data_IF_436791721157
#
_entry.id   IF_436791721157
#
_cell.length_a   1.000
_cell.length_b   1.000
_cell.length_c   1.000
_cell.angle_alpha   90.00
_cell.angle_beta   90.00
_cell.angle_gamma   90.00
#
_symmetry.space_group_name_H-M   'P 1'
#
loop_
_entity.id
_entity.type
_entity.pdbx_description
1 polymer ?
#
# COMPACT_ATOMS: atom_id res chain seq x y z
N UNK A 1 -40.70 -46.15 -39.32
CA UNK A 1 -40.35 -45.62 -37.91
C UNK A 1 -38.68 -45.56 -37.46
N UNK A 2 -38.94 -44.51 -36.97
CA UNK A 2 -37.39 -44.54 -36.38
C UNK A 2 -36.26 -44.39 -36.67
N UNK A 3 -36.08 -43.16 -37.44
CA UNK A 3 -34.34 -42.58 -38.30
C UNK A 3 -33.50 -43.53 -36.82
N UNK A 4 -32.19 -43.72 -36.93
CA UNK A 4 -31.16 -43.86 -36.11
C UNK A 4 -30.57 -42.19 -36.92
N UNK A 5 -30.68 -41.59 -35.83
CA UNK A 5 -29.69 -40.43 -36.32
C UNK A 5 -28.20 -41.18 -36.25
N UNK A 6 -27.82 -40.97 -37.25
CA UNK A 6 -25.99 -41.33 -37.13
C UNK A 6 -25.21 -40.10 -36.23
N UNK A 7 -24.86 -40.44 -35.06
CA UNK A 7 -24.51 -39.34 -34.65
C UNK A 7 -23.14 -38.87 -35.01
N UNK A 8 -23.05 -37.51 -35.86
CA UNK A 8 -22.11 -36.91 -36.45
C UNK A 8 -20.72 -36.81 -35.41
N UNK A 9 -20.10 -37.64 -35.36
CA UNK A 9 -18.67 -36.78 -34.00
C UNK A 9 -17.98 -35.93 -34.58
N UNK A 10 -18.29 -35.05 -35.92
CA UNK A 10 -17.67 -33.77 -35.39
C UNK A 10 -18.60 -33.04 -34.82
N UNK A 11 -20.17 -33.38 -34.46
CA UNK A 11 -20.97 -32.15 -33.98
C UNK A 11 -21.02 -32.76 -32.48
N UNK A 12 -20.93 -34.39 -32.11
CA UNK A 12 -20.47 -34.53 -30.44
C UNK A 12 -18.91 -33.76 -30.23
N UNK A 13 -18.33 -33.96 -30.77
CA UNK A 13 -16.88 -32.83 -30.64
C UNK A 13 -17.44 -31.59 -30.09
N UNK A 14 -17.76 -30.44 -31.10
CA UNK A 14 -18.26 -29.36 -30.96
C UNK A 14 -18.57 -29.03 -29.43
N UNK A 15 -19.89 -30.41 -29.46
CA UNK A 15 -20.81 -30.11 -28.25
C UNK A 15 -20.23 -30.02 -26.81
N UNK A 16 -18.39 -30.80 -26.58
CA UNK A 16 -17.85 -31.24 -25.94
C UNK A 16 -16.61 -29.79 -25.85
N UNK A 17 -16.49 -29.37 -26.81
CA UNK A 17 -15.50 -28.10 -26.72
C UNK A 17 -16.05 -27.23 -26.44
N UNK A 18 -17.44 -26.92 -26.61
CA UNK A 18 -18.40 -25.97 -26.27
C UNK A 18 -18.31 -25.96 -25.01
N UNK A 19 -18.66 -27.02 -24.12
CA UNK A 19 -18.66 -26.94 -22.89
C UNK A 19 -17.41 -27.22 -22.17
N UNK A 20 -16.59 -27.46 -22.47
CA UNK A 20 -15.13 -27.32 -21.81
C UNK A 20 -14.59 -25.75 -21.98
N UNK A 21 -14.91 -24.99 -22.72
CA UNK A 21 -14.73 -24.09 -22.29
C UNK A 21 -15.75 -22.73 -21.92
N UNK A 22 -16.96 -23.07 -20.56
CA UNK A 22 -17.66 -22.95 -20.22
C UNK A 22 -17.18 -22.42 -18.93
N UNK A 23 -16.95 -21.15 -18.18
CA UNK A 23 -16.66 -20.45 -17.13
C UNK A 23 -17.23 -20.79 -15.82
N UNK A 24 -18.27 -20.44 -16.57
CA UNK A 24 -19.89 -20.34 -15.39
C UNK A 24 -20.31 -22.06 -15.20
N UNK A 25 -20.55 -22.61 -14.35
CA UNK A 25 -20.99 -24.35 -13.84
C UNK A 25 -22.28 -24.07 -13.93
N UNK A 26 -23.22 -22.97 -14.04
CA UNK A 26 -24.44 -22.85 -13.58
C UNK A 26 -25.05 -22.85 -15.15
N UNK A 27 -24.15 -22.32 -16.53
CA UNK A 27 -24.42 -21.63 -17.58
C UNK A 27 -23.79 -23.51 -18.30
N UNK A 28 -23.09 -24.18 -17.87
CA UNK A 28 -22.73 -25.26 -18.17
C UNK A 28 -23.94 -26.43 -17.69
N UNK A 29 -24.62 -26.58 -16.63
CA UNK A 29 -25.75 -27.30 -16.04
C UNK A 29 -26.70 -26.92 -17.02
N UNK A 30 -27.00 -25.91 -17.16
CA UNK A 30 -28.03 -25.46 -18.20
C UNK A 30 -28.14 -25.90 -19.59
N UNK A 31 -26.96 -26.00 -20.20
CA UNK A 31 -26.71 -26.57 -21.58
C UNK A 31 -26.36 -28.12 -21.68
N UNK A 32 -25.95 -28.59 -20.30
CA UNK A 32 -25.44 -30.23 -20.49
C UNK A 32 -27.08 -31.29 -20.44
N UNK A 33 -28.03 -30.13 -19.89
CA UNK A 33 -29.27 -31.00 -19.50
C UNK A 33 -30.51 -30.34 -20.58
N UNK A 34 -29.73 -29.59 -21.77
CA UNK A 34 -30.23 -29.35 -22.92
C UNK A 34 -31.09 -31.04 -23.89
N UNK A 35 -31.73 -31.13 -24.39
CA UNK A 35 -32.24 -32.34 -25.12
C UNK A 35 -31.39 -32.75 -26.12
N UNK A 36 -30.77 -31.90 -27.13
CA UNK A 36 -29.39 -32.07 -28.01
C UNK A 36 -28.58 -32.38 -27.30
N UNK A 37 -28.01 -32.32 -26.32
CA UNK A 37 -27.09 -32.52 -25.54
C UNK A 37 -26.78 -34.02 -24.78
N UNK A 38 -28.34 -34.32 -23.98
CA UNK A 38 -28.86 -35.62 -23.67
C UNK A 38 -28.42 -36.66 -25.16
N UNK A 39 -28.81 -36.31 -26.60
CA UNK A 39 -28.73 -37.23 -27.89
C UNK A 39 -27.16 -36.95 -28.44
N UNK A 40 -26.69 -36.35 -28.24
CA UNK A 40 -25.47 -36.21 -28.94
C UNK A 40 -24.72 -36.55 -28.02
N UNK A 41 -24.16 -36.22 -26.94
CA UNK A 41 -23.18 -37.05 -26.01
C UNK A 41 -23.75 -37.97 -25.28
N UNK A 42 -22.64 -38.99 -25.19
CA UNK A 42 -22.57 -40.40 -24.61
C UNK A 42 -22.68 -40.30 -22.90
N UNK A 43 -23.56 -41.04 -22.55
CA UNK A 43 -23.80 -40.36 -20.73
C UNK A 43 -22.49 -40.91 -19.74
N UNK A 44 -21.54 -41.69 -19.97
CA UNK A 44 -19.91 -41.44 -20.16
C UNK A 44 -19.73 -40.43 -20.24
N UNK A 45 -19.37 -39.65 -21.50
CA UNK A 45 -18.83 -38.50 -21.90
C UNK A 45 -18.87 -37.55 -21.10
N UNK A 46 -20.34 -37.43 -20.94
CA UNK A 46 -21.75 -36.41 -19.89
C UNK A 46 -20.65 -36.31 -18.32
N UNK A 47 -20.84 -37.64 -18.09
CA UNK A 47 -20.56 -37.80 -16.15
C UNK A 47 -18.87 -36.98 -16.41
N UNK A 48 -18.27 -37.45 -17.07
CA UNK A 48 -16.33 -37.25 -17.22
C UNK A 48 -16.57 -35.54 -17.33
N UNK A 49 -17.23 -34.81 -17.82
CA UNK A 49 -17.65 -33.17 -18.37
C UNK A 49 -17.50 -32.84 -17.07
N UNK A 50 -18.97 -33.21 -16.60
CA UNK A 50 -19.56 -32.97 -15.03
C UNK A 50 -18.57 -33.04 -14.37
N UNK A 51 -17.84 -33.93 -13.98
CA UNK A 51 -16.59 -34.27 -12.83
C UNK A 51 -15.50 -33.37 -13.12
N UNK A 52 -15.26 -32.86 -14.62
CA UNK A 52 -13.83 -31.96 -14.61
C UNK A 52 -14.63 -30.80 -14.63
N UNK A 53 -15.70 -30.34 -14.39
CA UNK A 53 -15.80 -28.97 -14.64
C UNK A 53 -16.21 -29.01 -13.11
N UNK A 54 -16.73 -29.49 -12.25
CA UNK A 54 -16.55 -29.37 -10.73
C UNK A 54 -15.23 -29.41 -10.08
N UNK A 55 -14.07 -30.57 -11.07
CA UNK A 55 -12.84 -30.02 -10.29
C UNK A 55 -12.43 -28.73 -10.61
N UNK A 56 -12.64 -28.25 -11.51
CA UNK A 56 -11.82 -26.64 -12.24
C UNK A 56 -12.97 -25.79 -11.64
N UNK A 57 -14.07 -25.92 -10.89
CA UNK A 57 -14.77 -24.77 -10.21
C UNK A 57 -14.63 -25.04 -8.53
N UNK A 58 -13.79 -26.24 -7.93
CA UNK A 58 -13.97 -26.93 -6.56
C UNK A 58 -13.34 -25.60 -5.44
N UNK A 59 -14.60 -25.19 -4.44
CA UNK A 59 -14.09 -24.23 -3.77
C UNK A 59 -13.86 -25.06 -2.40
N UNK A 60 -12.42 -24.83 -2.36
CA UNK A 60 -12.02 -24.99 -1.37
C UNK A 60 -12.04 -24.38 0.12
N UNK A 61 -12.66 -24.90 1.23
CA UNK A 61 -13.06 -24.15 2.64
C UNK A 61 -11.90 -23.98 2.94
N UNK A 62 -10.88 -23.54 3.61
CA UNK A 62 -9.25 -22.84 4.04
C UNK A 62 -9.83 -22.98 5.25
N UNK A 63 -8.90 -23.08 6.27
CA UNK A 63 -9.29 -22.60 8.07
C UNK A 63 -8.34 -21.26 7.83
N UNK A 64 -9.08 -20.15 8.17
CA UNK A 64 -8.03 -19.07 8.63
C UNK A 64 -7.70 -19.09 9.99
N UNK A 65 -8.20 -19.70 11.14
CA UNK A 65 -8.30 -19.81 12.47
C UNK A 65 -6.61 -19.98 12.57
N UNK A 66 -5.73 -19.28 13.04
CA UNK A 66 -4.25 -20.29 13.73
C UNK A 66 -4.69 -21.26 14.48
N UNK A 67 -3.99 -22.57 14.75
CA UNK A 67 -3.83 -23.46 15.63
C UNK A 67 -3.79 -23.01 17.24
N UNK A 68 -4.88 -22.87 17.74
CA UNK A 68 -4.62 -23.11 19.07
C UNK A 68 -4.65 -24.54 19.81
N UNK A 69 -2.83 -24.29 20.28
CA UNK A 69 -2.10 -25.16 20.80
C UNK A 69 -2.37 -25.27 22.24
N UNK A 70 -3.14 -24.24 22.74
CA UNK A 70 -2.89 -24.22 24.28
C UNK A 70 -4.59 -24.49 24.96
N UNK A 71 -4.50 -25.33 26.42
CA UNK A 71 -5.50 -25.68 26.67
C UNK A 71 -5.84 -23.95 27.69
N UNK A 72 -7.72 -24.08 27.57
CA UNK A 72 -8.34 -23.21 28.23
C UNK A 72 -8.74 -22.83 29.94
N UNK A 73 -8.06 -23.62 30.12
CA UNK A 73 -7.55 -23.65 31.98
C UNK A 73 -6.00 -23.75 32.23
N UNK A 74 -4.95 -22.65 32.24
CA UNK A 74 -4.00 -22.96 32.42
C UNK A 74 -3.49 -22.98 33.89
N UNK A 75 -2.82 -24.31 34.33
CA UNK A 75 -2.34 -24.74 35.33
C UNK A 75 -1.78 -23.23 36.23
N UNK A 76 -1.30 -22.74 36.07
CA UNK A 76 0.00 -21.65 36.57
C UNK A 76 -0.10 -20.51 36.13
N UNK A 77 0.05 -18.78 36.75
CA UNK A 77 0.00 -17.76 36.36
C UNK A 77 0.98 -17.14 34.85
N UNK A 78 1.88 -18.07 35.05
CA UNK A 78 2.58 -17.63 34.54
C UNK A 78 2.73 -18.04 32.79
N UNK A 79 1.92 -19.36 32.81
CA UNK A 79 1.25 -19.91 31.65
C UNK A 79 -0.17 -19.17 30.61
N UNK A 80 -0.77 -18.62 31.93
CA UNK A 80 -2.04 -17.57 31.40
C UNK A 80 -1.39 -16.77 30.77
N UNK A 81 -0.10 -15.54 31.41
CA UNK A 81 0.50 -14.41 30.86
C UNK A 81 1.40 -14.76 29.69
N UNK A 82 1.86 -15.80 29.29
CA UNK A 82 2.29 -16.28 28.11
C UNK A 82 1.19 -16.78 26.93
N UNK A 83 -0.01 -17.29 27.30
CA UNK A 83 -1.01 -17.74 26.60
C UNK A 83 -2.04 -16.34 26.18
N UNK A 84 -2.59 -15.10 26.96
CA UNK A 84 -2.44 -14.11 26.41
C UNK A 84 -1.67 -13.29 25.86
N UNK A 85 -0.34 -13.18 26.30
CA UNK A 85 1.02 -12.62 25.18
C UNK A 85 0.38 -13.17 23.79
N UNK A 86 0.15 -14.08 23.61
CA UNK A 86 0.51 -14.86 22.07
C UNK A 86 -0.56 -14.80 21.65
N UNK A 87 -1.81 -14.74 21.93
CA UNK A 87 -3.30 -14.37 21.69
C UNK A 87 -3.39 -12.69 21.52
N UNK A 88 -2.56 -11.83 22.05
CA UNK A 88 -2.57 -10.40 21.78
C UNK A 88 -1.73 -10.57 20.54
N UNK A 89 -0.64 -11.08 20.20
CA UNK A 89 0.11 -11.59 19.32
C UNK A 89 -0.40 -11.39 17.96
N UNK A 90 -1.80 -12.56 17.92
CA UNK A 90 -2.39 -13.05 16.75
C UNK A 90 -3.47 -11.67 16.62
N UNK A 91 -4.01 -11.21 17.41
CA UNK A 91 -5.26 -11.11 17.79
C UNK A 91 -5.10 -9.69 16.39
N UNK A 92 -5.48 -9.60 15.52
CA UNK A 92 -6.43 -7.79 14.73
C UNK A 92 -7.21 -7.13 14.95
N UNK A 93 -8.05 -7.96 16.15
CA UNK A 93 -9.39 -7.22 16.48
C UNK A 93 -9.42 -5.87 17.41
N UNK A 94 -9.58 -4.81 17.63
CA UNK A 94 -8.92 -3.52 18.61
C UNK A 94 -9.75 -3.73 19.67
N UNK A 95 -11.06 -4.72 19.48
CA UNK A 95 -11.35 -4.72 20.76
C UNK A 95 -11.13 -5.89 21.65
N UNK A 96 -10.51 -6.61 20.88
CA UNK A 96 -10.05 -8.00 21.50
C UNK A 96 -9.03 -7.85 22.36
N UNK A 97 -8.13 -6.92 21.31
CA UNK A 97 -7.04 -6.08 21.74
C UNK A 97 -6.86 -5.67 23.41
N UNK A 98 -8.02 -4.66 23.19
CA UNK A 98 -7.97 -4.09 24.48
C UNK A 98 -8.26 -4.56 25.53
N UNK A 99 -9.16 -5.98 25.82
CA UNK A 99 -9.44 -6.66 26.61
C UNK A 99 -8.30 -7.76 27.28
N UNK A 100 -7.48 -7.98 26.42
CA UNK A 100 -6.43 -9.09 26.30
C UNK A 100 -5.51 -7.76 27.02
N UNK A 101 -5.54 -6.49 26.87
CA UNK A 101 -4.30 -5.73 27.90
C UNK A 101 -4.71 -5.36 28.69
N UNK A 102 -6.37 -5.24 29.13
CA UNK A 102 -6.84 -4.90 30.32
C UNK A 102 -7.12 -6.44 31.35
N UNK A 103 -6.83 -7.12 30.84
CA UNK A 103 -6.39 -8.52 31.99
C UNK A 103 -4.85 -9.12 31.86
N UNK A 104 -3.78 -8.26 31.36
CA UNK A 104 -2.57 -8.42 31.34
C UNK A 104 -1.78 -7.70 32.56
N UNK A 105 -2.65 -6.05 32.23
CA UNK A 105 -2.25 -5.10 33.23
C UNK A 105 -2.82 -5.44 34.61
N UNK A 106 -4.17 -6.60 34.61
CA UNK A 106 -4.26 -6.89 36.09
C UNK A 106 -3.39 -7.64 36.69
N UNK A 107 -2.17 -8.60 35.56
CA UNK A 107 -2.09 -9.95 36.39
C UNK A 107 -0.78 -9.46 36.34
N UNK A 108 -0.03 -8.28 35.84
CA UNK A 108 1.61 -7.96 36.38
C UNK A 108 1.55 -6.74 35.49
N UNK A 109 2.24 -6.07 36.43
CA UNK A 109 2.46 -4.69 35.99
C UNK A 109 4.04 -4.65 35.27
N UNK A 110 3.99 -4.58 33.66
CA UNK A 110 4.81 -4.67 32.99
C UNK A 110 4.58 -3.97 31.74
N UNK A 111 5.55 -3.12 31.19
CA UNK A 111 4.81 -3.01 29.99
C UNK A 111 4.99 -3.93 29.12
N UNK A 112 3.65 -4.14 28.06
CA UNK A 112 3.59 -5.33 27.27
C UNK A 112 3.80 -4.69 25.57
N UNK A 113 3.69 -3.72 25.25
CA UNK A 113 4.02 -2.82 24.25
C UNK A 113 5.43 -3.37 23.71
N UNK A 114 6.68 -4.21 24.49
CA UNK A 114 7.83 -4.82 23.97
C UNK A 114 7.66 -6.54 23.61
N UNK A 115 6.24 -6.94 23.77
CA UNK A 115 6.36 -8.34 23.61
C UNK A 115 6.95 -9.11 22.29
N UNK A 116 6.38 -8.21 21.06
CA UNK A 116 6.75 -8.37 19.70
C UNK A 116 8.23 -7.38 19.02
N UNK A 117 9.20 -8.07 18.94
CA UNK A 117 10.49 -7.19 18.47
C UNK A 117 9.76 -6.98 17.28
N UNK A 118 9.19 -7.42 16.39
CA UNK A 118 8.84 -6.76 14.73
C UNK A 118 7.83 -5.59 15.21
N UNK A 119 7.27 -5.31 15.90
CA UNK A 119 6.17 -4.33 16.05
C UNK A 119 6.93 -2.95 16.25
N UNK A 120 7.07 -2.24 15.30
CA UNK A 120 8.40 -1.34 15.27
C UNK A 120 6.90 0.10 14.78
N UNK A 121 7.04 1.04 15.61
CA UNK A 121 6.75 2.04 15.58
C UNK A 121 8.12 2.97 15.18
N UNK A 122 7.75 3.71 13.88
CA UNK A 122 8.32 5.76 13.42
C UNK A 122 9.24 6.22 14.87
N UNK A 123 10.59 6.37 14.82
CA UNK A 123 10.99 7.11 16.12
C UNK A 123 10.55 8.05 16.12
N UNK A 124 10.22 8.93 15.34
CA UNK A 124 9.19 10.09 15.21
C UNK A 124 7.80 10.46 15.97
N UNK A 125 7.77 9.04 16.42
CA UNK A 125 5.86 9.13 16.96
C UNK A 125 6.43 8.18 18.67
N UNK A 126 7.44 7.04 18.52
CA UNK A 126 7.53 6.79 19.84
C UNK A 126 7.60 7.62 20.78
N UNK A 127 8.69 9.11 20.90
CA UNK A 127 8.64 10.15 21.98
C UNK A 127 6.91 10.00 22.47
N UNK A 128 6.50 10.70 21.74
CA UNK A 128 5.11 11.06 21.70
C UNK A 128 4.16 10.02 22.50
N UNK A 129 4.14 8.53 21.73
CA UNK A 129 3.79 7.75 22.49
C UNK A 129 4.16 7.54 23.80
N UNK A 130 4.76 7.30 24.22
CA UNK A 130 5.73 7.22 25.54
C UNK A 130 5.22 8.11 26.61
N UNK A 131 5.07 9.40 26.33
CA UNK A 131 4.70 10.30 27.34
C UNK A 131 4.02 10.21 27.56
N UNK A 132 2.71 9.17 27.26
CA UNK A 132 1.30 9.09 27.90
C UNK A 132 1.86 8.68 29.49
N UNK A 133 1.32 9.09 30.00
CA UNK A 133 1.23 8.77 31.99
C UNK A 133 0.36 7.30 32.22
N UNK A 134 -0.96 7.52 31.65
CA UNK A 134 -1.39 5.67 31.88
C UNK A 134 -0.56 4.78 31.04
N UNK A 135 -0.29 3.97 31.97
CA UNK A 135 0.24 2.53 31.03
C UNK A 135 -0.29 1.66 30.48
N UNK A 136 -1.37 1.63 30.61
CA UNK A 136 -2.53 0.77 30.01
C UNK A 136 -3.11 1.14 28.92
N UNK A 137 -3.30 3.06 28.58
CA UNK A 137 -3.68 3.30 27.43
C UNK A 137 -2.58 3.69 26.82
N UNK A 138 -1.15 3.91 26.96
CA UNK A 138 -0.01 4.13 26.43
C UNK A 138 0.52 2.79 25.36
N UNK A 139 0.20 1.59 26.24
CA UNK A 139 0.81 0.19 25.89
C UNK A 139 -0.55 -0.04 24.27
N UNK A 140 -1.80 0.06 24.82
CA UNK A 140 -2.88 0.03 23.45
C UNK A 140 -2.25 0.76 22.50
N UNK A 141 -2.09 2.28 22.70
CA UNK A 141 -2.02 3.56 21.29
C UNK A 141 -0.54 2.89 20.75
N UNK A 142 0.45 2.43 21.40
CA UNK A 142 1.40 1.41 21.11
C UNK A 142 1.11 0.34 20.24
N UNK A 143 0.57 -0.01 20.70
CA UNK A 143 0.33 -1.82 19.98
C UNK A 143 -0.65 -1.60 18.73
N UNK A 144 -1.44 -0.64 19.13
CA UNK A 144 -3.02 -0.07 17.79
C UNK A 144 -1.85 0.05 16.20
N UNK A 145 -1.01 0.93 16.77
CA UNK A 145 -0.25 1.65 16.03
C UNK A 145 0.81 0.71 14.91
N UNK A 146 1.26 0.27 16.01
CA UNK A 146 2.03 -1.13 15.36
C UNK A 146 1.76 -1.80 14.47
N UNK A 147 0.70 -2.24 15.02
CA UNK A 147 -0.34 -3.34 14.33
C UNK A 147 -0.83 -2.79 13.13
N UNK A 148 -1.36 -1.74 12.98
CA UNK A 148 -2.30 -0.68 12.13
C UNK A 148 -0.86 -0.90 10.83
N UNK A 149 0.38 -0.25 11.55
CA UNK A 149 1.22 -0.12 10.30
C UNK A 149 1.97 -1.66 9.88
N UNK A 150 2.30 -2.34 10.74
CA UNK A 150 2.68 -3.81 10.00
C UNK A 150 1.12 -4.51 9.02
N UNK A 151 0.31 -3.57 9.18
CA UNK A 151 -1.05 -4.34 8.10
C UNK A 151 -0.82 -3.73 7.02
N UNK A 152 -0.54 -1.99 6.72
CA UNK A 152 -0.33 -1.58 5.49
C UNK A 152 0.71 -2.20 5.17
N UNK A 153 2.30 -2.97 5.69
CA UNK A 153 3.19 -3.26 5.14
C UNK A 153 2.65 -4.78 4.50
N UNK A 154 1.50 -5.49 4.58
CA UNK A 154 1.36 -6.55 4.16
C UNK A 154 0.17 -6.34 3.24
N UNK A 155 -0.23 -5.19 2.79
CA UNK A 155 -1.23 -4.46 2.29
C UNK A 155 -3.23 -5.28 2.45
N UNK A 156 -3.06 -5.44 4.27
CA UNK A 156 -4.11 -5.63 4.71
C UNK A 156 -4.68 -4.07 4.92
N UNK A 157 -4.91 -3.95 3.95
CA UNK A 157 -5.76 -2.43 4.34
C UNK A 157 -7.02 -2.10 5.58
N UNK A 158 -7.83 -3.34 5.05
CA UNK A 158 -8.79 -3.47 6.33
C UNK A 158 -8.47 -3.73 7.60
N UNK A 159 -7.52 -4.74 7.82
CA UNK A 159 -7.19 -4.48 9.53
C UNK A 159 -6.81 -3.36 9.56
N UNK A 160 -5.75 -2.49 8.78
CA UNK A 160 -5.12 -1.19 9.28
C UNK A 160 -6.10 -0.30 9.52
N UNK A 161 -7.41 -0.20 9.10
CA UNK A 161 -8.27 1.00 9.30
C UNK A 161 -9.01 0.67 10.42
N UNK A 162 -9.35 -0.53 10.56
CA UNK A 162 -10.34 -0.66 12.11
C UNK A 162 -9.14 -0.07 13.04
N UNK A 163 -7.73 -0.44 13.12
CA UNK A 163 -6.86 -0.09 14.17
C UNK A 163 -6.70 1.16 14.55
N UNK A 164 -6.51 1.55 13.30
CA UNK A 164 -6.16 3.43 13.33
C UNK A 164 -7.35 4.07 13.70
N UNK A 165 -8.68 3.65 13.40
CA UNK A 165 -10.11 4.43 14.03
C UNK A 165 -10.17 4.01 15.18
N UNK A 166 -10.01 2.89 15.81
CA UNK A 166 -9.90 2.44 16.65
C UNK A 166 -8.98 3.52 17.99
N UNK A 167 -7.96 3.65 16.87
CA UNK A 167 -6.76 4.33 17.94
C UNK A 167 -6.82 5.38 17.61
N UNK A 168 -7.84 6.17 16.88
CA UNK A 168 -8.14 7.94 17.20
C UNK A 168 -9.01 8.02 17.83
N UNK A 169 -10.21 7.09 18.03
CA UNK A 169 -11.03 7.45 18.86
C UNK A 169 -10.89 7.43 20.54
N UNK A 170 -9.76 6.37 20.81
CA UNK A 170 -9.02 6.57 21.98
C UNK A 170 -7.67 8.21 22.11
N UNK A 171 -7.90 8.23 21.06
CA UNK A 171 -6.72 9.90 21.26
C UNK A 171 -7.44 10.85 21.08
N UNK A 172 -8.79 11.07 20.46
CA UNK A 172 -9.27 11.79 20.30
C UNK A 172 -9.91 12.71 21.66
N UNK A 173 -9.69 11.86 22.46
CA UNK A 173 -10.15 12.22 24.01
C UNK A 173 -9.11 13.42 24.77
N UNK A 174 -8.25 12.93 24.63
CA UNK A 174 -7.15 13.13 25.59
C UNK A 174 -5.64 13.92 25.07
N UNK A 175 -5.48 13.88 23.65
CA UNK A 175 -4.39 14.30 22.78
C UNK A 175 -4.52 14.80 22.03
N UNK A 176 -4.55 15.83 21.70
CA UNK A 176 -4.46 16.55 19.76
C UNK A 176 -3.71 16.00 19.01
N UNK A 177 -2.31 15.93 19.83
CA UNK A 177 -1.43 15.75 19.65
C UNK A 177 -1.29 13.95 18.93
N UNK A 178 -2.02 13.47 19.43
CA UNK A 178 -1.33 11.57 18.91
C UNK A 178 -2.84 12.02 17.73
N UNK A 179 -3.71 12.88 18.57
CA UNK A 179 -5.01 12.89 17.22
C UNK A 179 -4.46 12.96 15.74
N UNK A 180 -3.90 14.09 15.42
CA UNK A 180 -3.12 14.27 14.59
C UNK A 180 -2.08 13.47 13.60
N UNK A 181 -1.64 12.91 14.90
CA UNK A 181 -0.43 11.32 14.18
C UNK A 181 -1.16 10.27 13.84
N UNK A 182 -2.36 10.14 14.02
CA UNK A 182 -3.26 9.32 13.94
C UNK A 182 -3.86 9.54 12.40
N UNK A 183 -3.94 10.91 12.29
CA UNK A 183 -4.93 11.21 11.49
C UNK A 183 -3.74 10.96 9.66
N UNK A 184 -2.57 11.40 10.51
CA UNK A 184 -1.36 11.68 9.05
C UNK A 184 -1.28 10.10 8.87
N UNK A 185 -1.38 9.07 9.76
CA UNK A 185 -1.19 7.90 9.26
C UNK A 185 -2.28 7.38 8.86
N UNK A 186 -4.21 7.45 8.72
CA UNK A 186 -5.28 7.13 7.94
C UNK A 186 -5.05 7.39 7.14
N UNK A 187 -4.57 9.07 7.15
CA UNK A 187 -4.61 9.41 5.07
C UNK A 187 -3.14 8.47 4.01
N UNK A 188 -1.79 8.53 5.71
CA UNK A 188 -1.04 7.50 4.18
C UNK A 188 -1.34 6.19 3.86
N UNK A 189 -2.54 5.28 5.21
CA UNK A 189 -3.32 3.85 4.74
C UNK A 189 -4.26 4.11 3.43
N UNK A 190 -4.99 5.57 3.26
CA UNK A 190 -6.35 5.67 2.21
C UNK A 190 -5.32 6.15 0.77
N UNK A 191 -3.94 7.22 1.24
CA UNK A 191 -3.19 7.10 -0.45
C UNK A 191 -2.81 5.28 -0.96
N UNK A 192 -2.11 4.29 -0.05
CA UNK A 192 -1.78 3.69 -0.29
C UNK A 192 -2.93 2.27 -1.08
N UNK A 193 -4.27 1.84 -0.35
CA UNK A 193 -4.80 1.48 -0.27
C UNK A 193 -5.75 2.07 -1.79
N UNK A 194 -5.74 3.04 -2.44
CA UNK A 194 -6.03 3.63 -3.32
C UNK A 194 -5.04 3.54 -4.60
N UNK A 195 -3.33 3.22 -4.14
CA UNK A 195 -2.37 3.24 -5.63
C UNK A 195 -2.43 1.80 -5.77
N UNK A 196 -2.75 1.03 -4.76
CA UNK A 196 -2.67 -0.32 -4.60
C UNK A 196 -3.51 -1.06 -5.44
N UNK A 197 -5.08 -0.31 -5.22
CA UNK A 197 -6.40 -0.83 -6.16
C UNK A 197 -5.86 -0.90 -7.54
N UNK A 198 -5.35 0.68 -7.92
CA UNK A 198 -5.15 1.12 -9.29
C UNK A 198 -3.81 0.41 -9.79
N UNK A 199 -3.00 -0.21 -8.74
CA UNK A 199 -1.52 -1.01 -9.69
C UNK A 199 -2.46 -2.54 -10.18
N UNK A 200 -3.42 -2.78 -9.31
CA UNK A 200 -4.18 -3.96 -9.68
C UNK A 200 -5.20 -3.56 -10.95
N UNK A 201 -5.03 -2.61 -11.96
CA UNK A 201 -5.82 -2.21 -12.94
C UNK A 201 -7.24 -1.06 -12.92
N UNK A 202 -7.62 -1.50 -11.16
CA UNK A 202 -8.56 -0.25 -11.22
C UNK A 202 -8.40 1.41 -11.87
N UNK A 203 -9.25 1.68 -12.75
CA UNK A 203 -9.09 3.38 -13.50
C UNK A 203 -9.88 4.17 -12.59
N UNK A 204 -10.62 3.55 -11.01
CA UNK A 204 -11.63 4.58 -10.46
C UNK A 204 -10.58 5.96 -9.86
N UNK A 205 -11.39 7.06 -9.97
CA UNK A 205 -10.91 8.02 -9.95
C UNK A 205 -10.72 8.48 -8.51
N UNK A 206 -9.65 9.18 -7.58
CA UNK A 206 -9.70 9.06 -5.99
C UNK A 206 -10.94 9.84 -5.89
N UNK A 207 -11.45 9.48 -4.61
CA UNK A 207 -12.48 10.51 -3.71
C UNK A 207 -11.99 12.13 -3.68
N UNK A 208 -13.24 12.60 -3.94
CA UNK A 208 -12.19 14.43 -4.08
C UNK A 208 -12.37 14.58 -2.47
N UNK A 209 -13.12 13.95 -1.51
CA UNK A 209 -12.28 14.04 -0.34
C UNK A 209 -10.96 13.75 0.01
N UNK A 210 -10.68 12.85 -0.24
CA UNK A 210 -9.11 12.03 -0.23
C UNK A 210 -7.94 13.38 -0.77
N UNK A 211 -8.57 14.09 -2.20
CA UNK A 211 -7.62 14.62 -2.70
C UNK A 211 -7.72 15.99 -1.21
N UNK A 212 -8.47 16.41 -1.12
CA UNK A 212 -8.96 17.84 -0.69
C UNK A 212 -8.15 17.38 1.29
N UNK A 213 -7.91 16.11 1.58
CA UNK A 213 -7.38 15.93 2.87
C UNK A 213 -5.79 15.77 2.52
N UNK A 214 -5.48 15.48 1.55
CA UNK A 214 -3.69 15.03 0.62
C UNK A 214 -3.49 17.01 1.03
N UNK A 215 -4.41 17.72 -0.14
CA UNK A 215 -3.86 19.21 -0.04
C UNK A 215 -4.09 19.93 1.30
N UNK A 216 -4.71 19.63 2.31
CA UNK A 216 -5.02 19.97 3.75
C UNK A 216 -3.67 19.69 4.18
N UNK A 217 -3.49 18.79 4.39
CA UNK A 217 -1.54 18.10 4.71
C UNK A 217 -0.34 18.40 4.68
N UNK A 218 -0.57 18.86 3.19
CA UNK A 218 0.47 19.62 2.64
C UNK A 218 0.83 21.06 2.82
N UNK A 219 -0.66 22.01 2.72
CA UNK A 219 -0.94 23.04 3.51
C UNK A 219 -0.69 23.33 4.59
N UNK A 220 -1.26 22.64 5.84
CA UNK A 220 -1.18 22.82 6.91
C UNK A 220 -0.16 22.25 7.41
N UNK A 221 1.03 23.55 8.31
CA UNK A 221 1.72 23.08 9.20
C UNK A 221 1.59 23.27 10.82
N UNK A 222 1.50 21.74 11.43
CA UNK A 222 0.99 22.29 12.59
C UNK A 222 2.52 21.92 13.73
N UNK A 223 2.89 23.46 13.75
CA UNK A 223 4.14 23.24 14.23
C UNK A 223 4.80 22.06 15.28
N UNK A 224 3.52 21.79 16.40
CA UNK A 224 4.02 20.68 17.34
C UNK A 224 4.06 19.10 16.88
N UNK A 225 3.64 18.61 15.76
CA UNK A 225 3.41 17.17 15.65
C UNK A 225 4.28 16.84 14.47
N UNK A 226 4.66 15.67 14.87
CA UNK A 226 6.02 15.28 13.88
C UNK A 226 5.27 14.84 12.57
N UNK A 227 6.72 15.32 11.38
CA UNK A 227 5.83 15.10 10.11
C UNK A 227 6.97 13.55 9.79
N UNK A 228 6.10 12.65 9.25
CA UNK A 228 7.07 11.68 8.80
C UNK A 228 7.30 12.49 7.21
N UNK A 229 8.49 12.19 6.40
CA UNK A 229 8.84 12.25 5.36
C UNK A 229 8.30 11.26 4.15
N UNK A 230 7.71 10.35 4.23
CA UNK A 230 7.17 9.43 3.73
C UNK A 230 5.73 9.89 3.55
N UNK A 231 5.30 10.18 4.13
CA UNK A 231 3.60 10.69 4.02
C UNK A 231 3.27 11.49 2.92
N UNK A 232 4.55 12.88 3.56
CA UNK A 232 4.87 13.92 2.11
C UNK A 232 4.90 13.34 0.53
N UNK A 233 5.86 12.45 0.66
CA UNK A 233 6.43 12.07 -0.87
C UNK A 233 5.42 11.15 -1.24
N UNK A 234 4.30 10.21 -0.35
CA UNK A 234 3.60 9.56 -1.03
C UNK A 234 1.74 10.51 -1.72
N UNK A 235 2.05 11.58 -0.72
CA UNK A 235 1.32 12.81 -1.33
C UNK A 235 1.45 13.54 -1.78
N UNK A 236 2.58 13.54 -2.38
CA UNK A 236 3.13 14.29 -3.79
C UNK A 236 3.20 13.34 -5.23
N UNK A 237 3.46 12.04 -4.66
CA UNK A 237 3.52 11.27 -5.90
C UNK A 237 1.91 10.45 -5.98
N UNK A 238 1.35 10.75 -5.27
CA UNK A 238 -0.57 10.49 -5.65
C UNK A 238 -0.77 11.62 -6.11
N UNK A 239 -0.46 12.93 -5.92
CA UNK A 239 -1.18 14.28 -6.42
C UNK A 239 -0.68 14.04 -7.88
N UNK A 240 0.51 13.70 -8.02
CA UNK A 240 1.08 13.40 -9.54
C UNK A 240 0.51 12.17 -10.70
N UNK A 241 0.19 11.27 -9.78
CA UNK A 241 -0.49 9.84 -10.56
C UNK A 241 -1.74 10.64 -10.84
N UNK A 242 -2.62 11.04 -10.44
CA UNK A 242 -3.94 11.37 -10.35
C UNK A 242 -4.17 12.63 -11.43
N UNK A 243 -2.93 13.44 -11.63
CA UNK A 243 -2.71 14.79 -12.46
C UNK A 243 -3.37 15.85 -12.16
N UNK A 244 -3.73 15.77 -10.75
CA UNK A 244 -3.68 17.49 -9.81
C UNK A 244 -2.74 18.07 -10.20
N UNK A 245 -2.46 18.60 -11.97
CA UNK A 245 -1.33 19.72 -11.99
C UNK A 245 -2.03 20.93 -12.18
N UNK A 246 -2.87 21.41 -11.75
CA UNK A 246 -3.42 22.71 -11.30
C UNK A 246 -3.33 22.76 -9.86
N UNK A 247 -2.99 22.12 -9.19
CA UNK A 247 -2.68 22.70 -7.50
C UNK A 247 -1.66 22.37 -7.39
N UNK A 248 -0.44 21.69 -7.90
CA UNK A 248 0.85 21.47 -8.04
C UNK A 248 1.27 22.87 -8.88
N UNK A 249 0.63 23.01 -10.05
CA UNK A 249 1.28 24.36 -10.30
C UNK A 249 1.21 25.50 -10.15
N UNK A 250 -0.23 26.00 -9.58
CA UNK A 250 -1.03 26.72 -9.16
C UNK A 250 -1.32 27.18 -8.08
N UNK A 251 -1.47 26.46 -7.37
CA UNK A 251 -2.07 26.70 -5.97
C UNK A 251 -1.14 26.38 -4.78
N UNK A 252 0.15 26.06 -4.70
CA UNK A 252 1.15 25.45 -3.82
C UNK A 252 1.58 26.93 -3.22
N UNK A 253 1.79 27.55 -2.01
CA UNK A 253 2.08 28.32 -1.28
C UNK A 253 3.54 28.94 -1.83
N UNK A 254 4.21 29.88 -2.07
CA UNK A 254 5.65 29.91 -1.71
C UNK A 254 6.40 29.29 -0.84
N UNK A 255 6.14 29.82 0.14
CA UNK A 255 6.50 28.88 1.31
C UNK A 255 6.67 27.65 1.96
N UNK A 256 5.92 26.64 0.51
CA UNK A 256 5.68 25.42 1.23
C UNK A 256 6.73 25.03 0.07
N UNK A 257 7.27 24.99 -1.49
CA UNK A 257 8.29 25.16 -2.37
C UNK A 257 9.74 25.36 -1.64
N UNK A 258 9.89 26.45 -0.73
CA UNK A 258 11.02 26.48 0.15
C UNK A 258 11.46 25.95 1.24
N UNK A 259 10.52 25.39 1.88
CA UNK A 259 10.56 24.25 3.07
C UNK A 259 10.12 22.62 2.68
N UNK A 260 9.69 22.56 1.75
CA UNK A 260 9.70 21.33 1.27
C UNK A 260 10.08 20.50 0.01
N UNK A 261 11.16 19.74 -0.37
CA UNK A 261 12.31 19.39 -1.35
C UNK A 261 10.94 18.72 -2.12
N UNK A 262 10.10 18.11 -2.06
CA UNK A 262 9.43 16.76 -2.42
C UNK A 262 8.37 17.66 -3.05
N UNK A 263 7.43 18.35 -2.20
CA UNK A 263 6.36 19.84 -3.17
C UNK A 263 7.34 20.25 -4.39
N UNK A 264 8.44 20.74 -4.47
CA UNK A 264 9.20 21.75 -5.03
C UNK A 264 9.38 20.61 -6.54
N UNK A 265 9.53 19.06 -6.16
CA UNK A 265 10.05 18.67 -7.24
C UNK A 265 8.88 18.10 -7.90
N UNK A 266 7.74 17.88 -7.74
CA UNK A 266 6.25 17.53 -7.90
C UNK A 266 5.95 19.08 -8.77
N UNK A 267 6.23 19.77 -8.37
CA UNK A 267 5.73 20.94 -9.19
C UNK A 267 6.31 21.13 -10.06
N UNK A 268 7.90 21.26 -10.42
CA UNK A 268 8.66 20.95 -11.32
C UNK A 268 8.42 19.82 -12.80
N UNK A 269 7.84 18.68 -11.78
CA UNK A 269 7.66 17.78 -12.84
C UNK A 269 5.99 18.03 -13.45
N UNK A 270 5.38 18.78 -12.90
CA UNK A 270 3.75 18.78 -13.30
C UNK A 270 4.07 20.03 -14.43
N UNK A 271 4.85 21.10 -14.37
CA UNK A 271 5.04 22.14 -14.82
C UNK A 271 5.46 21.35 -16.31
N UNK A 272 6.83 20.67 -15.82
CA UNK A 272 7.26 20.24 -17.58
C UNK A 272 6.09 19.17 -18.13
N UNK A 273 5.35 18.71 -17.63
CA UNK A 273 4.52 17.99 -18.10
C UNK A 273 3.62 18.91 -18.67
N UNK A 274 2.85 19.95 -18.10
CA UNK A 274 2.26 20.83 -18.65
C UNK A 274 2.57 21.41 -20.00
N UNK A 275 3.93 21.55 -20.24
CA UNK A 275 4.12 22.38 -21.19
C UNK A 275 4.75 21.85 -22.27
N UNK A 276 4.61 21.06 -22.21
CA UNK A 276 5.21 19.85 -23.58
C UNK A 276 4.28 20.08 -25.15
N UNK A 277 3.42 20.88 -25.19
CA UNK A 277 2.61 21.04 -26.07
C UNK A 277 2.66 22.11 -26.31
N UNK A 278 4.40 23.29 -26.22
CA UNK A 278 4.85 24.41 -26.43
C UNK A 278 6.36 24.29 -26.87
N UNK A 279 6.51 24.61 -28.08
CA UNK A 279 8.38 24.72 -28.27
C UNK A 279 9.38 25.63 -27.01
N UNK A 280 8.58 27.04 -26.64
CA UNK A 280 9.80 27.92 -26.09
C UNK A 280 9.33 28.14 -24.56
N UNK A 281 8.86 27.71 -23.95
CA UNK A 281 8.70 27.61 -22.22
C UNK A 281 8.93 26.28 -22.20
N UNK A 282 8.84 25.39 -22.57
CA UNK A 282 9.05 23.79 -22.33
C UNK A 282 10.78 23.94 -21.96
N UNK A 283 11.36 24.52 -22.72
CA UNK A 283 12.92 24.26 -21.93
C UNK A 283 13.58 24.55 -21.30
N UNK A 284 12.61 25.70 -20.28
CA UNK A 284 12.94 26.88 -19.12
C UNK A 284 12.65 25.70 -17.52
N UNK A 285 11.55 25.11 -18.21
CA UNK A 285 10.78 24.51 -17.14
C UNK A 285 11.61 22.96 -17.14
N UNK A 286 12.01 22.40 -17.90
CA UNK A 286 12.86 21.52 -18.09
C UNK A 286 14.71 21.55 -17.58
N UNK A 287 15.13 22.76 -18.02
CA UNK A 287 16.27 23.29 -17.19
C UNK A 287 16.48 23.52 -16.07
N UNK A 288 15.32 24.06 -15.42
CA UNK A 288 15.17 24.17 -14.06
C UNK A 288 14.84 22.61 -13.08
N UNK A 289 14.07 21.93 -13.72
CA UNK A 289 14.20 20.38 -13.36
C UNK A 289 15.61 19.81 -13.42
N UNK A 290 15.99 19.57 -14.49
CA UNK A 290 17.95 19.42 -14.60
C UNK A 290 18.09 19.78 -13.60
N UNK A 291 19.07 20.96 -13.35
CA UNK A 291 19.63 21.20 -12.32
C UNK A 291 19.07 21.00 -10.64
N UNK A 292 18.05 21.31 -10.59
CA UNK A 292 17.84 20.24 -9.21
C UNK A 292 17.58 19.08 -8.92
N UNK A 293 17.80 18.25 -10.07
CA UNK A 293 18.23 16.93 -10.18
C UNK A 293 19.90 16.78 -9.71
N UNK A 294 20.39 17.34 -11.11
CA UNK A 294 21.63 17.41 -10.95
C UNK A 294 22.02 17.58 -9.21
N UNK A 295 21.40 18.97 -8.99
CA UNK A 295 22.08 19.58 -7.77
C UNK A 295 21.85 18.27 -6.31
N UNK A 296 20.29 17.60 -6.44
CA UNK A 296 20.45 16.51 -5.90
C UNK A 296 21.27 15.40 -5.77
N UNK A 297 21.70 14.71 -7.13
CA UNK A 297 22.78 13.59 -7.74
C UNK A 297 24.38 14.24 -7.61
N UNK A 298 24.84 15.74 -7.21
CA UNK A 298 25.87 15.99 -6.85
C UNK A 298 26.13 15.90 -5.82
N UNK A 299 27.30 15.24 -5.70
CA UNK A 299 28.01 14.72 -3.89
C UNK A 299 28.38 16.50 -3.56
N UNK A 300 27.68 17.23 -2.64
CA UNK A 300 28.15 18.20 -1.87
C UNK A 300 29.66 18.14 -1.48
N UNK A 301 30.43 17.93 -2.26
CA UNK A 301 31.83 18.65 -1.96
C UNK A 301 32.37 19.75 -2.22
N UNK A 302 31.40 20.90 -0.57
CA UNK A 302 32.68 21.85 -0.34
C UNK A 302 32.84 21.77 1.31
N UNK A 303 33.11 20.95 1.87
CA UNK A 303 34.15 20.46 2.80
C UNK A 303 34.54 19.21 2.73
N UNK A 304 35.98 20.09 2.16
CA UNK A 304 37.25 19.42 2.03
C UNK A 304 37.48 19.07 3.54
N UNK A 305 37.42 17.57 4.07
CA UNK A 305 38.19 16.96 4.96
C UNK A 305 38.13 15.12 5.11
N UNK A 306 39.33 14.90 4.65
CA UNK A 306 39.97 13.43 4.94
C UNK A 306 39.11 12.28 3.67
N UNK A 307 40.14 12.08 3.16
CA UNK A 307 40.55 10.65 2.33
C UNK A 307 40.22 10.92 0.72
N UNK A 308 41.45 10.15 0.48
CA UNK A 308 41.94 9.64 -0.99
C UNK A 308 40.44 8.37 -1.87
N UNK A 309 40.48 8.72 -2.90
CA UNK A 309 40.04 7.57 -3.99
C UNK A 309 38.48 7.47 -3.50
N UNK A 310 37.94 8.24 -4.96
CA UNK A 310 37.33 8.31 -5.60
C UNK A 310 35.60 7.16 -5.64
N UNK A 311 35.02 7.18 -4.28
CA UNK A 311 34.22 6.07 -4.09
C UNK A 311 32.72 6.72 -3.23
N UNK A 312 32.91 7.92 -2.96
CA UNK A 312 31.69 8.78 -2.36
C UNK A 312 30.14 8.58 -2.89
N UNK A 313 29.75 7.70 -4.23
CA UNK A 313 28.51 7.61 -4.40
C UNK A 313 27.83 6.38 -3.96
N UNK A 314 28.84 5.17 -4.14
CA UNK A 314 28.99 3.99 -3.60
C UNK A 314 28.78 3.51 -2.34
N UNK A 315 29.20 4.05 -1.50
CA UNK A 315 29.37 3.35 0.51
C UNK A 315 28.35 5.15 1.36
N UNK A 316 28.41 5.93 0.72
CA UNK A 316 27.75 6.99 1.46
C UNK A 316 26.32 7.22 1.28
N UNK A 317 25.12 6.55 1.42
CA UNK A 317 24.21 6.75 0.89
C UNK A 317 23.62 7.97 2.03
N UNK A 318 23.73 8.27 2.91
CA UNK A 318 23.28 10.08 2.94
C UNK A 318 24.08 10.67 2.80
N UNK A 319 24.28 11.19 1.90
CA UNK A 319 24.72 12.38 1.29
C UNK A 319 23.58 12.40 0.27
N UNK A 320 22.94 11.64 -0.63
CA UNK A 320 21.70 12.30 -1.43
C UNK A 320 20.66 11.63 -0.87
N UNK A 321 19.31 12.81 -1.19
CA UNK A 321 18.11 12.44 -0.69
C UNK A 321 17.59 11.60 -1.09
N UNK A 322 17.73 10.62 -0.76
CA UNK A 322 16.87 9.05 -1.41
C UNK A 322 16.20 9.00 -2.22
N UNK A 323 16.23 10.01 -3.24
CA UNK A 323 15.39 9.91 -4.60
C UNK A 323 15.60 9.10 -5.34
N UNK A 324 16.62 7.99 -5.12
CA UNK A 324 16.54 7.17 -6.41
C UNK A 324 15.87 5.88 -6.19
N UNK A 325 15.32 5.43 -4.63
CA UNK A 325 14.51 4.34 -4.49
C UNK A 325 12.77 4.85 -4.85
N UNK A 326 12.41 6.23 -5.37
CA UNK A 326 11.42 6.80 -4.59
C UNK A 326 10.92 7.36 -6.40
N UNK A 327 11.73 7.36 -6.91
CA UNK A 327 10.68 7.47 -8.08
C UNK A 327 10.02 6.58 -8.96
N UNK A 328 10.13 5.25 -8.41
CA UNK A 328 9.38 3.74 -8.54
C UNK A 328 8.28 3.77 -8.02
N UNK A 329 7.78 4.87 -7.67
CA UNK A 329 6.32 5.31 -6.47
C UNK A 329 5.78 6.13 -7.33
N UNK A 330 6.09 6.70 -8.82
CA UNK A 330 5.67 7.11 -9.98
C UNK A 330 5.09 6.52 -10.86
N UNK A 331 3.37 5.79 -10.76
CA UNK A 331 3.02 4.96 -11.54
C UNK A 331 2.92 5.61 -13.63
N UNK A 332 3.82 5.26 -14.42
CA UNK A 332 3.60 5.48 -15.99
C UNK A 332 1.86 5.14 -16.37
N UNK A 333 1.16 6.50 -15.65
CA UNK A 333 0.13 6.85 -16.67
C UNK A 333 -0.02 7.36 -17.84
N UNK A 334 -0.21 7.11 -19.31
CA UNK A 334 -0.07 7.12 -20.65
C UNK A 334 0.67 8.44 -21.00
N UNK A 335 1.00 9.36 -20.60
CA UNK A 335 1.92 11.04 -21.37
C UNK A 335 3.34 9.81 -20.42
N UNK A 336 3.01 9.07 -19.61
CA UNK A 336 4.66 8.48 -18.55
C UNK A 336 4.94 7.84 -19.65
N UNK A 337 5.05 7.11 -21.14
CA UNK A 337 6.24 6.78 -21.71
C UNK A 337 7.65 7.63 -21.37
N UNK A 338 7.28 9.04 -20.65
CA UNK A 338 8.43 10.14 -20.60
C UNK A 338 8.96 9.65 -18.82
N UNK A 339 8.19 8.61 -18.47
CA UNK A 339 9.01 8.07 -16.57
C UNK A 339 10.05 7.37 -17.29
N UNK A 340 9.71 6.46 -18.13
CA UNK A 340 10.74 5.53 -18.27
C UNK A 340 11.94 6.09 -19.69
N UNK A 341 11.38 7.48 -19.82
CA UNK A 341 12.24 8.33 -21.05
C UNK A 341 13.23 9.15 -20.06
N UNK A 342 12.87 9.68 -19.13
CA UNK A 342 13.87 10.48 -18.29
C UNK A 342 14.41 9.60 -17.56
N UNK A 343 14.10 8.37 -17.11
CA UNK A 343 14.61 7.52 -16.10
C UNK A 343 15.83 6.77 -17.45
N UNK A 344 15.64 6.47 -18.50
CA UNK A 344 16.23 5.93 -19.92
C UNK A 344 16.90 7.24 -20.58
N UNK A 345 16.65 8.28 -19.97
CA UNK A 345 17.07 9.77 -20.70
C UNK A 345 18.36 10.06 -19.90
N UNK A 346 18.22 9.98 -18.74
CA UNK A 346 19.24 10.54 -17.11
C UNK A 346 20.31 8.95 -17.69
N UNK A 347 20.00 7.75 -17.85
CA UNK A 347 20.72 6.85 -18.02
C UNK A 347 21.12 7.52 -20.00
N UNK A 348 20.88 7.70 -20.64
CA UNK A 348 21.50 7.78 -22.04
C UNK A 348 22.48 9.09 -21.89
N UNK A 349 21.97 9.98 -21.32
CA UNK A 349 22.47 11.25 -21.21
C UNK A 349 24.15 11.02 -20.10
N UNK A 350 23.76 10.27 -19.25
CA UNK A 350 24.83 9.49 -18.29
C UNK A 350 26.13 9.38 -19.78
N UNK A 351 25.29 7.99 -20.58
CA UNK A 351 26.48 7.59 -21.09
C UNK A 351 27.03 8.60 -22.24
N UNK A 352 26.31 9.48 -22.67
CA UNK A 352 26.85 10.11 -23.50
C UNK A 352 27.77 11.53 -22.86
N UNK A 353 27.51 11.52 -21.64
CA UNK A 353 29.00 12.02 -20.73
C UNK A 353 30.26 11.17 -20.52
N UNK A 354 30.09 10.14 -21.32
CA UNK A 354 31.55 9.15 -20.62
C UNK A 354 32.07 8.98 -22.20
N UNK A 355 31.78 9.28 -23.03
CA UNK A 355 32.33 9.08 -24.61
C UNK A 355 32.41 11.02 -25.15
#
# INVERSE_FOLDING_TARGET
>A
MGLVVAVNPAVSLCCRTLCENLEDLTLAFAVTAHKLFLELLRDDDRKVLLEQMRKRSATVNLSAKPLPSFYDIPASASVNIGQLEQQLILSLDPRRIRQILIELHGMAERPFWRVNSKWEVPPDYVNVVLAIKDNLTRDLVYILMAKGLHCISIKDFGHARQLFSAGLELVTEFSPKLRQVMLNEMLLLDLRAHETMAAEGSKERPPPDLVSRVRGYLEMRIHDVPLRQVIGEESVAFMLNWRENDYLTLQVPPSLLMSNPYIKLGQLLASTCKELPGPKESRRTAKELWDVVVQICSVSVQHKRSSDGRLGLIRQRDSSLGIMQRIVRVRPCRPFSFSFSVVVRLRMIMIISTS
#
